data_IF_705028508974
#
_entry.id   IF_705028508974
#
_cell.length_a   1.000
_cell.length_b   1.000
_cell.length_c   1.000
_cell.angle_alpha   90.00
_cell.angle_beta   90.00
_cell.angle_gamma   90.00
#
_symmetry.space_group_name_H-M   'P 1'
#
loop_
_entity.id
_entity.type
_entity.pdbx_description
1 polymer ?
#
# COMPACT_ATOMS: atom_id res chain seq x y z
N UNK A 1 -23.53 -40.77 -95.24
CA UNK A 1 -24.16 -41.63 -93.91
C UNK A 1 -23.15 -42.30 -92.76
N UNK A 2 -23.23 -42.69 -92.16
CA UNK A 2 -23.00 -42.63 -90.64
C UNK A 2 -22.06 -41.48 -89.80
N UNK A 3 -22.87 -41.31 -88.58
CA UNK A 3 -22.84 -40.83 -87.42
C UNK A 3 -21.91 -41.48 -86.88
N UNK A 4 -21.86 -41.76 -85.67
CA UNK A 4 -20.86 -40.34 -84.81
C UNK A 4 -19.54 -40.78 -83.86
N UNK A 5 -19.21 -39.85 -83.08
CA UNK A 5 -17.73 -40.02 -81.88
C UNK A 5 -18.21 -38.98 -81.19
N UNK A 6 -18.36 -39.06 -79.87
CA UNK A 6 -18.05 -38.02 -79.12
C UNK A 6 -16.93 -38.27 -77.71
N UNK A 7 -16.14 -37.66 -77.77
CA UNK A 7 -15.37 -37.64 -76.52
C UNK A 7 -15.05 -36.41 -75.50
N UNK A 8 -15.49 -36.45 -74.38
CA UNK A 8 -15.75 -35.90 -72.90
C UNK A 8 -14.57 -34.71 -73.00
N UNK A 9 -14.14 -33.84 -72.06
CA UNK A 9 -13.76 -32.83 -71.72
C UNK A 9 -13.08 -33.08 -70.19
N UNK A 10 -11.28 -33.27 -69.98
CA UNK A 10 -11.24 -33.08 -68.88
C UNK A 10 -11.13 -31.84 -68.04
N UNK A 11 -11.21 -31.69 -66.84
CA UNK A 11 -11.36 -31.03 -66.30
C UNK A 11 -9.70 -29.93 -66.04
N UNK A 12 -9.96 -29.13 -66.63
CA UNK A 12 -8.30 -27.99 -66.54
C UNK A 12 -8.19 -27.96 -65.38
N UNK A 13 -7.06 -28.49 -64.83
CA UNK A 13 -5.77 -28.45 -63.11
C UNK A 13 -5.64 -27.18 -63.47
N UNK A 14 -6.22 -25.74 -63.14
CA UNK A 14 -5.95 -24.03 -62.91
C UNK A 14 -4.89 -24.15 -62.19
N UNK A 15 -3.46 -23.69 -62.69
CA UNK A 15 -2.41 -22.93 -62.37
C UNK A 15 -2.41 -21.75 -62.14
N UNK A 16 -1.98 -20.84 -61.15
CA UNK A 16 -1.64 -19.62 -60.73
C UNK A 16 -2.76 -18.85 -60.23
N UNK A 17 -2.63 -18.71 -58.46
CA UNK A 17 -2.11 -17.64 -58.22
C UNK A 17 -1.13 -17.59 -56.85
N UNK A 18 0.02 -17.94 -56.45
CA UNK A 18 0.41 -17.46 -55.53
C UNK A 18 0.74 -16.10 -55.39
N UNK A 19 -0.53 -15.78 -54.55
CA UNK A 19 -0.88 -13.96 -53.80
C UNK A 19 -0.02 -13.79 -52.59
N UNK A 20 1.01 -13.23 -52.48
CA UNK A 20 1.61 -12.69 -51.64
C UNK A 20 1.49 -11.45 -50.82
N UNK A 21 0.46 -12.51 -49.92
CA UNK A 21 -0.33 -11.50 -48.48
C UNK A 21 1.02 -11.09 -47.89
N UNK A 22 2.06 -10.13 -48.04
CA UNK A 22 2.35 -9.29 -46.89
C UNK A 22 1.36 -7.98 -46.87
N UNK A 23 1.37 -7.28 -45.75
CA UNK A 23 0.91 -6.35 -44.51
C UNK A 23 -0.67 -6.51 -44.02
N UNK A 24 -0.92 -6.65 -42.93
CA UNK A 24 -1.58 -5.68 -42.46
C UNK A 24 -1.18 -6.40 -40.84
N UNK A 25 -0.25 -6.68 -39.77
CA UNK A 25 -0.45 -6.85 -38.29
C UNK A 25 -0.14 -5.37 -38.04
N UNK A 26 -1.40 -5.28 -37.61
CA UNK A 26 -1.15 -3.62 -36.87
C UNK A 26 0.02 -4.39 -35.43
N UNK A 27 1.03 -3.91 -35.84
CA UNK A 27 1.81 -3.61 -34.63
C UNK A 27 1.56 -2.87 -33.40
N UNK A 28 0.60 -3.69 -32.80
CA UNK A 28 0.49 -3.46 -31.69
C UNK A 28 2.06 -2.76 -31.19
N UNK A 29 2.53 -1.85 -30.94
CA UNK A 29 3.33 -0.95 -30.31
C UNK A 29 3.31 -0.95 -28.91
N UNK A 30 4.22 -1.96 -28.18
CA UNK A 30 3.65 -2.35 -26.73
C UNK A 30 4.77 -1.08 -26.74
N UNK A 31 4.07 0.09 -26.47
CA UNK A 31 4.97 1.40 -25.83
C UNK A 31 5.36 0.33 -24.40
N UNK A 32 6.77 0.07 -24.30
CA UNK A 32 7.52 -0.30 -23.02
C UNK A 32 6.72 0.77 -22.31
N UNK A 33 6.27 0.98 -20.80
CA UNK A 33 5.96 2.05 -19.89
C UNK A 33 7.87 1.69 -19.24
N UNK A 34 8.41 2.54 -19.36
CA UNK A 34 9.58 2.50 -18.59
C UNK A 34 8.60 2.83 -16.79
N UNK A 35 9.81 2.29 -16.55
CA UNK A 35 9.18 2.33 -14.72
C UNK A 35 9.55 3.82 -14.63
N UNK A 36 8.47 4.72 -14.22
CA UNK A 36 8.74 6.01 -13.73
C UNK A 36 10.12 5.51 -12.79
N UNK A 37 11.06 6.53 -13.51
CA UNK A 37 11.88 6.69 -12.13
C UNK A 37 12.22 8.30 -11.63
N UNK A 38 11.19 8.64 -11.76
CA UNK A 38 10.46 9.94 -10.42
C UNK A 38 9.50 9.28 -9.10
N UNK A 39 10.51 9.99 -8.14
CA UNK A 39 9.94 9.78 -6.72
C UNK A 39 8.34 10.15 -6.95
N UNK A 40 7.50 9.18 -6.01
CA UNK A 40 6.05 9.56 -5.58
C UNK A 40 6.02 9.52 -4.30
N UNK A 41 5.19 10.52 -3.83
CA UNK A 41 5.03 10.37 -2.04
C UNK A 41 3.36 10.92 -2.22
N UNK A 42 2.74 10.07 -1.01
CA UNK A 42 1.22 9.64 -0.44
C UNK A 42 1.08 9.86 1.14
N UNK A 43 0.42 11.01 1.75
CA UNK A 43 0.55 11.28 3.01
C UNK A 43 -1.73 11.33 3.18
N UNK A 44 -1.48 10.28 4.25
CA UNK A 44 -2.70 10.49 5.28
C UNK A 44 -2.61 10.06 6.84
N UNK A 45 -3.76 10.42 7.04
CA UNK A 45 -3.87 10.18 8.78
C UNK A 45 -4.82 10.01 9.32
N UNK A 46 -4.82 8.40 9.98
CA UNK A 46 -6.53 8.00 10.29
C UNK A 46 -6.58 8.51 12.13
N UNK A 47 -7.21 9.02 12.25
CA UNK A 47 -7.86 9.61 14.00
C UNK A 47 -8.11 8.36 14.58
N UNK A 48 -7.64 8.21 15.63
CA UNK A 48 -8.09 7.18 16.79
C UNK A 48 -9.05 7.77 17.74
N UNK A 49 -9.82 6.93 18.21
CA UNK A 49 -10.91 6.96 18.98
C UNK A 49 -11.05 6.55 20.44
N UNK A 50 -10.89 7.29 21.50
CA UNK A 50 -10.75 6.57 22.85
C UNK A 50 -11.68 7.52 23.55
N UNK A 51 -12.00 6.81 24.83
CA UNK A 51 -13.10 7.39 25.74
C UNK A 51 -12.01 7.19 27.02
N UNK A 52 -13.08 7.66 28.18
CA UNK A 52 -13.01 8.22 29.83
C UNK A 52 -12.54 6.67 30.17
N UNK A 53 -13.39 5.86 29.82
CA UNK A 53 -13.12 4.34 30.62
C UNK A 53 -12.04 3.29 30.12
N UNK A 54 -10.87 4.19 29.30
CA UNK A 54 -9.92 3.19 28.91
C UNK A 54 -8.80 4.42 29.98
N UNK A 55 -7.80 2.89 30.17
CA UNK A 55 -6.78 2.95 30.66
C UNK A 55 -5.51 3.71 29.81
N UNK A 56 -5.14 4.83 30.51
CA UNK A 56 -3.86 5.25 29.98
C UNK A 56 -2.59 4.79 30.19
N UNK A 57 -2.21 4.95 29.04
CA UNK A 57 -0.60 4.20 29.05
C UNK A 57 0.83 5.44 29.74
N UNK A 58 1.60 5.38 30.39
CA UNK A 58 3.22 6.37 30.77
C UNK A 58 3.00 5.77 31.71
N UNK A 59 2.33 5.61 33.08
CA UNK A 59 2.21 5.93 34.26
C UNK A 59 3.34 4.39 34.83
N UNK A 60 3.75 4.47 36.12
CA UNK A 60 3.72 2.95 37.17
C UNK A 60 2.61 2.03 36.89
N UNK A 61 1.94 3.24 37.24
CA UNK A 61 0.34 2.19 37.44
C UNK A 61 -0.96 2.93 36.37
N UNK A 62 -1.60 2.33 35.96
CA UNK A 62 -2.60 2.59 35.32
C UNK A 62 -3.59 3.61 35.44
N UNK A 63 -3.92 4.68 35.07
CA UNK A 63 -4.87 5.78 35.27
C UNK A 63 -5.98 5.77 34.11
N UNK A 64 -7.15 6.94 34.38
CA UNK A 64 -8.39 7.02 33.68
C UNK A 64 -8.20 8.71 33.77
N UNK A 65 -8.28 9.11 31.99
CA UNK A 65 -8.36 10.56 32.15
C UNK A 65 -9.85 11.14 31.43
N UNK A 66 -10.33 12.32 31.76
CA UNK A 66 -11.48 12.70 31.31
C UNK A 66 -11.36 13.71 30.04
N UNK A 67 -12.02 13.15 28.85
CA UNK A 67 -11.99 13.95 27.53
C UNK A 67 -10.36 14.22 27.04
N UNK A 68 -10.29 14.54 26.10
CA UNK A 68 -9.16 14.54 25.17
C UNK A 68 -8.67 15.78 24.72
N UNK A 69 -7.72 16.38 24.56
CA UNK A 69 -7.20 17.60 24.59
C UNK A 69 -6.72 17.65 22.76
N UNK A 70 -6.03 16.76 22.21
CA UNK A 70 -5.70 16.63 20.86
C UNK A 70 -6.05 15.34 20.33
N UNK A 71 -5.74 15.06 18.83
CA UNK A 71 -6.35 14.14 18.66
C UNK A 71 -5.02 12.80 18.42
N UNK A 72 -5.56 11.86 18.42
CA UNK A 72 -4.73 10.74 18.14
C UNK A 72 -4.59 10.29 17.02
N UNK A 73 -3.60 9.91 16.03
CA UNK A 73 -3.68 9.38 15.01
C UNK A 73 -2.51 8.29 14.67
N UNK A 74 -2.83 7.55 13.91
CA UNK A 74 -1.73 6.98 12.93
C UNK A 74 -1.81 8.00 11.49
N UNK A 75 -0.15 8.27 11.70
CA UNK A 75 0.31 9.14 10.09
C UNK A 75 0.77 8.22 9.18
N UNK A 76 0.43 8.06 8.08
CA UNK A 76 1.59 7.33 7.04
C UNK A 76 1.86 8.01 5.88
N UNK A 77 3.35 8.11 5.40
CA UNK A 77 3.89 8.13 4.37
C UNK A 77 4.27 7.23 3.72
N UNK A 78 3.56 6.91 2.15
CA UNK A 78 4.12 5.98 1.21
C UNK A 78 5.09 6.54 0.37
N UNK A 79 6.20 5.70 0.34
CA UNK A 79 7.08 6.13 -0.89
C UNK A 79 6.85 5.41 -2.22
N UNK A 80 7.21 5.49 -3.07
CA UNK A 80 7.17 5.23 -4.85
C UNK A 80 8.19 5.20 -5.52
N UNK A 81 8.57 4.62 -5.89
CA UNK A 81 9.82 4.47 -7.06
C UNK A 81 10.28 3.11 -7.78
N UNK A 82 9.43 3.15 -9.22
CA UNK A 82 9.21 2.42 -10.23
C UNK A 82 8.76 1.32 -9.96
N UNK A 83 9.00 0.07 -9.33
CA UNK A 83 7.95 -1.04 -9.10
C UNK A 83 7.93 -0.76 -6.93
N UNK A 84 9.19 -0.34 -6.70
CA UNK A 84 9.18 -0.38 -5.19
C UNK A 84 8.83 0.84 -4.45
N UNK A 85 7.91 0.02 -3.38
CA UNK A 85 6.91 1.21 -2.66
C UNK A 85 7.52 0.84 -0.67
N UNK A 86 7.28 1.77 -0.20
CA UNK A 86 8.20 1.99 1.38
C UNK A 86 6.55 3.10 1.90
N UNK A 87 6.31 2.10 3.02
CA UNK A 87 5.29 2.69 4.03
C UNK A 87 6.07 2.76 5.41
N UNK A 88 6.19 4.26 6.06
CA UNK A 88 6.19 4.73 6.48
C UNK A 88 5.39 5.03 7.52
N UNK A 89 5.17 4.89 8.98
CA UNK A 89 3.53 5.40 10.20
C UNK A 89 4.34 5.68 11.34
N UNK A 90 3.81 6.29 11.31
CA UNK A 90 4.27 7.39 13.07
C UNK A 90 2.63 6.85 13.81
N UNK A 91 2.39 6.27 15.10
CA UNK A 91 1.36 6.04 16.13
C UNK A 91 1.32 7.07 16.86
N UNK A 92 0.28 7.79 17.74
CA UNK A 92 0.02 8.08 18.98
C UNK A 92 -0.07 7.35 20.49
N UNK A 93 0.87 6.48 20.24
CA UNK A 93 0.64 5.69 21.61
C UNK A 93 2.13 5.52 22.26
N UNK A 94 2.07 4.92 23.56
CA UNK A 94 2.85 4.38 24.27
C UNK A 94 4.40 3.46 23.53
N UNK A 95 3.63 2.10 22.92
CA UNK A 95 4.50 1.39 22.25
C UNK A 95 3.85 0.14 21.90
N UNK A 96 3.94 -0.77 21.11
CA UNK A 96 3.09 -1.63 20.69
C UNK A 96 4.52 -3.20 20.33
N UNK A 97 3.88 -4.34 20.48
CA UNK A 97 4.44 -5.12 20.53
C UNK A 97 4.56 -5.94 19.26
N UNK A 98 5.50 -7.06 18.32
CA UNK A 98 5.79 -7.14 17.27
C UNK A 98 4.50 -8.46 17.09
N UNK A 99 3.60 -8.88 18.08
CA UNK A 99 2.83 -9.62 17.95
C UNK A 99 1.23 -8.84 17.63
N UNK A 100 0.85 -7.53 17.95
CA UNK A 100 0.08 -6.89 17.82
C UNK A 100 0.19 -6.19 16.12
N UNK A 101 1.24 -6.20 15.70
CA UNK A 101 1.86 -5.36 14.23
C UNK A 101 1.77 -6.46 13.57
N UNK A 102 2.23 -7.56 13.60
CA UNK A 102 2.97 -8.80 12.96
C UNK A 102 1.63 -8.99 11.67
N UNK A 103 0.37 -9.07 12.16
CA UNK A 103 -0.73 -9.21 11.42
C UNK A 103 -1.22 -7.71 10.48
N UNK A 104 -1.16 -6.91 10.66
CA UNK A 104 -1.26 -5.64 10.86
C UNK A 104 -0.60 -5.20 8.97
N UNK A 105 0.99 -5.66 9.25
CA UNK A 105 1.93 -5.43 8.35
C UNK A 105 1.63 -6.26 7.15
N UNK A 106 0.74 -8.03 7.44
CA UNK A 106 0.21 -9.00 6.73
C UNK A 106 -1.00 -7.92 6.04
N UNK A 107 -1.73 -7.69 6.53
CA UNK A 107 -2.86 -6.69 5.74
C UNK A 107 -2.54 -5.27 4.97
N UNK A 108 -1.12 -4.41 5.25
CA UNK A 108 -0.98 -3.62 4.60
C UNK A 108 -0.25 -4.37 3.15
N UNK A 109 0.48 -5.21 3.19
CA UNK A 109 1.28 -6.55 1.92
C UNK A 109 0.11 -6.46 1.26
N UNK A 110 -1.42 -7.34 1.99
CA UNK A 110 -2.40 -7.90 1.19
C UNK A 110 -2.89 -6.64 0.38
N UNK A 111 -3.42 -5.63 0.93
CA UNK A 111 -3.99 -4.64 0.26
C UNK A 111 -3.25 -3.37 -0.11
N UNK A 112 -1.93 -3.57 -0.44
CA UNK A 112 -1.70 -2.12 -0.71
C UNK A 112 -0.09 -2.93 -2.16
N UNK A 113 0.14 -4.17 -1.66
CA UNK A 113 1.45 -4.93 -2.38
C UNK A 113 2.76 -3.98 -1.52
N UNK A 114 2.50 -3.34 -0.70
CA UNK A 114 4.09 -2.68 -0.24
C UNK A 114 4.52 -4.25 0.55
N UNK A 115 5.93 -4.70 0.12
CA UNK A 115 6.46 -5.96 0.69
C UNK A 115 6.44 -5.47 2.34
N UNK A 116 6.31 -6.25 3.05
CA UNK A 116 6.70 -6.88 4.67
C UNK A 116 7.84 -6.00 4.85
N UNK A 117 9.21 -6.29 3.91
CA UNK A 117 10.28 -5.41 4.59
C UNK A 117 10.73 -4.09 4.25
N UNK A 118 9.65 -3.56 3.77
CA UNK A 118 9.54 -2.36 3.59
C UNK A 118 7.91 -1.48 4.15
N UNK A 119 8.32 -1.91 5.34
CA UNK A 119 6.81 -1.35 5.88
C UNK A 119 7.71 -0.79 7.38
N UNK A 120 7.44 0.26 8.20
CA UNK A 120 8.16 0.64 9.20
C UNK A 120 7.07 1.50 10.21
N UNK A 121 6.74 0.91 10.95
CA UNK A 121 5.66 1.28 12.34
C UNK A 121 6.56 1.86 13.29
N UNK A 122 6.45 3.30 13.81
CA UNK A 122 7.09 3.45 15.29
C UNK A 122 6.13 3.85 15.89
N UNK A 123 6.09 4.48 16.71
CA UNK A 123 5.55 5.10 18.29
C UNK A 123 5.75 6.19 18.59
N UNK A 124 5.38 7.29 18.59
CA UNK A 124 5.72 8.72 19.27
C UNK A 124 5.89 8.85 20.57
N UNK A 125 5.43 7.40 21.49
CA UNK A 125 5.44 7.38 22.75
C UNK A 125 4.97 8.52 23.85
N UNK A 126 3.79 8.48 23.11
CA UNK A 126 3.06 9.36 24.42
C UNK A 126 2.42 8.73 25.54
N UNK A 127 2.75 9.88 26.72
CA UNK A 127 2.35 9.22 27.84
C UNK A 127 0.70 9.28 27.93
N UNK A 128 0.05 9.21 26.50
CA UNK A 128 -1.08 10.06 27.15
C UNK A 128 -2.54 9.35 26.52
N UNK A 129 -2.30 8.35 25.77
CA UNK A 129 -2.72 7.44 25.11
C UNK A 129 -3.32 6.49 25.55
N UNK A 130 -4.85 5.67 25.00
CA UNK A 130 -4.89 4.35 26.27
C UNK A 130 -4.03 3.22 25.54
N UNK A 131 -4.03 1.95 26.55
CA UNK A 131 -2.85 1.16 26.51
C UNK A 131 -3.02 -0.07 25.42
N UNK A 132 -1.86 -0.49 24.57
CA UNK A 132 -1.67 -1.10 23.43
C UNK A 132 -0.78 -2.33 23.81
N UNK A 133 -0.34 -2.61 24.93
CA UNK A 133 0.25 -3.82 25.36
C UNK A 133 0.79 -3.43 27.12
N UNK A 134 0.58 -4.74 27.70
CA UNK A 134 1.01 -4.59 29.00
C UNK A 134 2.29 -3.66 29.43
N UNK A 135 2.31 -2.78 29.82
CA UNK A 135 3.05 -2.13 30.75
C UNK A 135 2.83 -2.05 32.27
N UNK A 136 3.69 -2.68 33.07
CA UNK A 136 3.84 -2.41 34.59
C UNK A 136 3.13 -3.26 34.88
N UNK A 137 1.58 -2.65 35.85
CA UNK A 137 0.29 -3.14 36.02
C UNK A 137 -1.22 -3.18 35.72
N UNK A 138 -0.89 -2.15 34.02
CA UNK A 138 -1.86 -2.82 33.71
C UNK A 138 -1.60 -3.07 32.08
N UNK A 139 -2.70 -3.83 31.64
CA UNK A 139 -3.41 -4.56 30.52
C UNK A 139 -3.30 -3.84 29.01
N UNK A 140 -3.34 -4.18 28.23
CA UNK A 140 -3.69 -3.38 26.97
C UNK A 140 -5.42 -3.51 27.07
N UNK A 141 -5.74 -1.98 25.98
CA UNK A 141 -7.14 -1.92 25.98
C UNK A 141 -7.33 -2.59 24.62
N UNK A 142 -8.28 -3.58 24.85
CA UNK A 142 -8.58 -4.23 23.17
C UNK A 142 -9.33 -3.67 21.99
N UNK A 143 -9.58 -2.77 22.59
CA UNK A 143 -10.74 -1.82 21.71
C UNK A 143 -9.95 -0.61 21.05
N UNK A 144 -9.00 -0.06 22.10
CA UNK A 144 -8.24 0.53 21.31
C UNK A 144 -6.85 -0.03 20.44
N UNK A 145 -6.79 -1.48 20.98
CA UNK A 145 -5.39 -1.77 20.23
C UNK A 145 -5.96 -2.24 19.13
N UNK A 146 -7.13 -2.64 18.70
CA UNK A 146 -8.20 -2.91 17.55
C UNK A 146 -8.19 -1.41 16.59
N UNK A 147 -8.43 -0.62 17.37
CA UNK A 147 -8.77 1.04 16.60
C UNK A 147 -7.03 1.51 16.21
N UNK A 148 -5.96 0.73 16.89
CA UNK A 148 -5.03 1.01 16.39
C UNK A 148 -4.40 0.38 14.79
N UNK A 149 -4.46 -0.64 15.04
CA UNK A 149 -4.52 -1.76 14.02
C UNK A 149 -5.07 -1.53 12.77
N UNK A 150 -6.14 -1.26 12.60
CA UNK A 150 -7.22 -0.56 11.59
C UNK A 150 -6.92 0.82 11.10
N UNK A 151 -6.32 1.63 12.20
CA UNK A 151 -5.80 2.99 12.00
C UNK A 151 -4.97 3.08 11.07
N UNK A 152 -3.44 2.13 11.28
CA UNK A 152 -2.72 2.25 10.60
C UNK A 152 -2.82 1.56 9.30
N UNK A 153 -3.55 0.35 9.06
CA UNK A 153 -4.15 0.17 7.74
C UNK A 153 -4.25 1.01 6.89
N UNK A 154 -5.76 1.77 7.46
CA UNK A 154 -6.31 2.84 6.72
C UNK A 154 -5.39 3.99 6.51
N UNK A 155 -4.36 4.45 6.64
CA UNK A 155 -3.67 5.49 6.86
C UNK A 155 -2.65 5.01 5.69
N UNK A 156 -2.13 3.81 6.16
CA UNK A 156 -1.25 3.20 4.92
C UNK A 156 -2.22 3.21 3.61
N UNK A 157 -3.09 2.48 3.28
CA UNK A 157 -4.16 2.64 1.88
C UNK A 157 -4.69 3.93 1.32
N UNK A 158 -4.84 4.61 2.52
CA UNK A 158 -4.98 6.44 2.04
C UNK A 158 -3.88 6.91 1.28
N UNK A 159 -2.54 6.75 1.89
CA UNK A 159 -1.49 7.12 1.63
C UNK A 159 -1.22 6.44 0.50
N UNK A 160 -1.11 5.48 0.32
CA UNK A 160 -0.56 5.01 -1.15
C UNK A 160 -1.83 5.07 -2.31
N UNK A 161 -2.83 5.55 -2.35
CA UNK A 161 -3.85 6.03 -3.07
C UNK A 161 -3.67 7.50 -3.48
N UNK A 162 -2.54 8.34 -2.76
CA UNK A 162 -2.66 9.45 -2.84
C UNK A 162 -1.13 9.72 -3.42
N UNK A 163 -0.89 8.78 -3.63
CA UNK A 163 0.63 9.17 -4.39
C UNK A 163 0.55 9.89 -5.82
N UNK A 164 1.37 10.71 -5.71
CA UNK A 164 1.51 11.69 -6.58
C UNK A 164 3.51 12.13 -6.60
N UNK A 165 4.07 12.83 -7.61
CA UNK A 165 5.35 13.17 -7.88
C UNK A 165 5.78 14.01 -7.10
N UNK A 166 7.04 13.76 -5.90
CA UNK A 166 7.38 14.52 -5.20
C UNK A 166 9.19 14.45 -5.59
N UNK A 167 9.62 15.63 -4.71
CA UNK A 167 11.34 15.85 -4.55
C UNK A 167 11.47 15.11 -3.23
N UNK A 168 12.50 14.95 -3.22
CA UNK A 168 13.32 14.24 -2.00
C UNK A 168 14.34 15.44 -1.52
N UNK A 169 14.48 15.92 -0.44
CA UNK A 169 15.21 16.79 0.09
C UNK A 169 15.57 16.30 1.71
N UNK A 170 16.87 16.88 1.84
CA UNK A 170 17.11 16.49 3.43
C UNK A 170 18.13 17.68 3.85
N UNK A 171 17.79 17.87 5.12
CA UNK A 171 18.75 18.77 5.84
C UNK A 171 19.55 18.42 7.19
N UNK A 172 20.10 18.47 7.40
CA UNK A 172 20.56 18.35 9.08
C UNK A 172 19.97 19.23 10.28
N UNK A 173 19.26 19.28 10.94
CA UNK A 173 19.07 20.24 11.79
C UNK A 173 19.68 19.73 13.93
N UNK A 174 20.21 20.88 14.63
CA UNK A 174 20.71 20.38 15.21
C UNK A 174 19.22 21.59 16.80
N UNK A 175 19.44 20.49 17.40
CA UNK A 175 18.55 20.73 18.61
C UNK A 175 19.93 21.13 20.03
N UNK A 176 20.38 22.49 20.25
CA UNK A 176 21.51 22.62 20.95
C UNK A 176 21.05 22.21 22.52
N UNK A 177 19.81 22.59 22.90
CA UNK A 177 18.67 22.37 24.07
C UNK A 177 18.08 21.09 24.01
N UNK A 178 19.52 20.05 24.75
CA UNK A 178 18.33 18.59 25.48
C UNK A 178 19.29 18.35 26.86
#
# INVERSE_FOLDING_TARGET
MLLPGSHFPVPALNRSVVLLCLCLLPLFQLQSQQPSTRLQAGAAAAELQADDSMIIAGGITGYQLQGQEGKLRCVAVVLALGPQKLAIVACDVLMMTRQVLDPVIAEIESATGISRSNVLINCTHTHHAPSTMRVHDYAPDTVFTRRVQEGIVAAVKSAASKLGDADFLFALGEEKTV
#
